data_IF_354261103968
#
_entry.id   IF_354261103968
#
_cell.length_a   1.000
_cell.length_b   1.000
_cell.length_c   1.000
_cell.angle_alpha   90.00
_cell.angle_beta   90.00
_cell.angle_gamma   90.00
#
_symmetry.space_group_name_H-M   'P 1'
#
loop_
_entity.id
_entity.type
_entity.pdbx_description
1 polymer ?
#
# COMPACT_ATOMS: atom_id res chain seq x y z
N UNK A 1 14.83 -25.50 -17.19
CA UNK A 1 14.83 -25.96 -15.89
C UNK A 1 14.53 -24.55 -14.67
N UNK A 2 15.82 -23.97 -14.25
CA UNK A 2 14.82 -22.48 -13.15
C UNK A 2 13.38 -21.62 -13.73
N UNK A 3 13.83 -21.26 -14.93
CA UNK A 3 12.41 -20.48 -15.32
C UNK A 3 10.96 -20.99 -15.26
N UNK A 4 11.14 -22.31 -16.14
CA UNK A 4 10.47 -23.81 -15.88
C UNK A 4 9.39 -23.53 -14.08
N UNK A 5 10.33 -23.94 -13.48
CA UNK A 5 10.04 -24.05 -12.31
C UNK A 5 9.86 -22.88 -11.50
N UNK A 6 9.92 -21.87 -11.59
CA UNK A 6 9.56 -20.15 -11.17
C UNK A 6 7.90 -20.36 -11.80
N UNK A 7 7.90 -20.45 -13.53
CA UNK A 7 6.64 -20.59 -13.76
C UNK A 7 5.62 -21.26 -13.03
N UNK A 8 5.94 -22.63 -12.84
CA UNK A 8 4.97 -23.36 -12.45
C UNK A 8 4.59 -22.98 -10.86
N UNK A 9 5.48 -22.10 -10.04
CA UNK A 9 5.53 -21.64 -8.67
C UNK A 9 4.42 -20.82 -8.37
N UNK A 10 4.37 -20.16 -9.42
CA UNK A 10 3.63 -18.30 -9.99
C UNK A 10 3.51 -18.22 -11.71
N UNK A 11 2.51 -18.16 -11.93
CA UNK A 11 2.26 -18.01 -13.63
C UNK A 11 2.23 -16.36 -14.26
N UNK A 12 2.29 -15.81 -12.99
CA UNK A 12 2.30 -14.35 -12.94
C UNK A 12 3.71 -13.54 -12.88
N UNK A 13 4.53 -14.54 -12.29
CA UNK A 13 5.34 -13.50 -12.07
C UNK A 13 6.76 -13.36 -13.26
N UNK A 14 7.18 -12.13 -13.23
CA UNK A 14 8.11 -11.83 -14.36
C UNK A 14 9.56 -11.87 -14.22
N UNK A 15 9.57 -13.07 -15.91
CA UNK A 15 11.14 -13.41 -15.46
C UNK A 15 12.05 -12.31 -16.66
N UNK A 16 13.13 -12.09 -15.89
CA UNK A 16 13.80 -11.09 -16.76
C UNK A 16 15.49 -12.44 -17.16
N UNK A 17 15.84 -12.62 -18.50
CA UNK A 17 16.76 -13.08 -18.30
C UNK A 17 18.02 -12.04 -18.86
N UNK A 18 19.17 -12.17 -17.92
CA UNK A 18 20.35 -11.82 -18.33
C UNK A 18 21.71 -12.75 -18.38
N UNK A 19 21.94 -12.73 -19.91
CA UNK A 19 22.80 -13.73 -20.68
C UNK A 19 23.75 -12.89 -21.25
N UNK A 20 25.21 -13.97 -21.83
CA UNK A 20 26.30 -13.44 -22.45
C UNK A 20 25.50 -14.15 -23.77
N UNK A 21 24.62 -15.30 -23.69
CA UNK A 21 24.07 -16.11 -24.77
C UNK A 21 22.70 -15.83 -25.59
N UNK A 22 23.19 -14.73 -26.53
CA UNK A 22 21.85 -14.18 -27.67
C UNK A 22 20.96 -15.42 -28.23
N UNK A 23 22.03 -16.64 -28.55
CA UNK A 23 21.38 -17.61 -29.27
C UNK A 23 20.28 -18.53 -28.31
N UNK A 24 19.85 -18.15 -27.48
CA UNK A 24 19.10 -19.06 -26.48
C UNK A 24 17.80 -18.42 -26.12
N UNK A 25 17.73 -17.55 -26.88
CA UNK A 25 16.52 -16.57 -26.53
C UNK A 25 15.40 -17.51 -26.99
N UNK A 26 15.65 -17.93 -28.26
CA UNK A 26 14.72 -18.90 -28.74
C UNK A 26 14.24 -20.27 -28.12
N UNK A 27 15.18 -20.70 -27.39
CA UNK A 27 15.16 -21.96 -27.11
C UNK A 27 14.25 -21.43 -25.85
N UNK A 28 14.20 -20.11 -24.96
CA UNK A 28 13.63 -20.00 -23.61
C UNK A 28 12.31 -19.52 -23.96
N UNK A 29 11.77 -18.86 -25.48
CA UNK A 29 10.46 -18.92 -25.74
C UNK A 29 9.76 -19.88 -26.06
N UNK A 30 10.56 -20.63 -26.67
CA UNK A 30 9.86 -22.53 -27.14
C UNK A 30 9.56 -22.96 -25.87
N UNK A 31 10.31 -23.02 -24.20
CA UNK A 31 9.80 -23.44 -23.39
C UNK A 31 8.79 -23.13 -22.78
N UNK A 32 7.76 -22.17 -23.59
CA UNK A 32 6.25 -21.80 -22.71
C UNK A 32 7.03 -20.76 -21.66
N UNK A 33 8.44 -20.65 -21.14
CA UNK A 33 8.40 -19.90 -19.96
C UNK A 33 7.98 -17.70 -20.29
N UNK A 34 7.87 -18.10 -21.31
CA UNK A 34 7.38 -16.77 -21.79
C UNK A 34 7.97 -15.39 -20.56
N UNK A 35 9.57 -15.11 -20.79
CA UNK A 35 9.98 -14.45 -20.17
C UNK A 35 9.70 -12.92 -20.40
N UNK A 36 9.27 -11.86 -19.58
CA UNK A 36 8.89 -10.49 -19.74
C UNK A 36 10.63 -9.62 -20.26
N UNK A 37 11.52 -10.40 -19.71
CA UNK A 37 12.54 -9.13 -20.95
C UNK A 37 13.75 -10.14 -21.46
N UNK A 38 14.42 -9.72 -21.86
CA UNK A 38 15.98 -10.78 -22.12
C UNK A 38 17.32 -9.94 -22.50
N UNK A 39 17.97 -9.71 -21.43
CA UNK A 39 18.97 -8.68 -21.60
C UNK A 39 20.40 -8.96 -21.62
N UNK A 40 20.96 -8.58 -22.82
CA UNK A 40 22.78 -9.26 -23.44
C UNK A 40 23.05 -8.94 -22.45
N UNK A 41 24.21 -9.73 -21.29
CA UNK A 41 25.43 -9.32 -20.90
C UNK A 41 26.29 -8.56 -21.52
N UNK A 42 26.85 -7.41 -21.36
CA UNK A 42 27.85 -6.28 -21.82
C UNK A 42 29.37 -6.56 -20.95
N UNK A 43 30.46 -6.35 -21.48
CA UNK A 43 31.64 -6.61 -20.64
C UNK A 43 31.81 -5.88 -19.32
N UNK A 44 31.04 -4.70 -19.51
CA UNK A 44 31.12 -3.80 -18.30
C UNK A 44 30.12 -3.57 -17.33
N UNK A 45 30.57 -3.59 -16.06
CA UNK A 45 29.53 -3.44 -15.19
C UNK A 45 28.54 -2.29 -15.29
N UNK A 46 29.08 -1.32 -15.66
CA UNK A 46 28.66 0.12 -15.91
C UNK A 46 27.16 -0.09 -17.26
N UNK A 47 27.45 -0.48 -18.37
CA UNK A 47 26.68 -1.20 -19.37
C UNK A 47 25.67 -2.12 -19.07
N UNK A 48 25.71 -2.86 -18.17
CA UNK A 48 24.95 -4.12 -17.46
C UNK A 48 23.98 -2.92 -17.08
N UNK A 49 24.22 -2.21 -15.77
CA UNK A 49 23.73 -1.26 -14.71
C UNK A 49 22.83 -0.61 -15.55
N UNK A 50 23.32 -0.33 -16.88
CA UNK A 50 22.24 0.92 -17.50
C UNK A 50 21.34 0.39 -18.40
N UNK A 51 21.46 -1.19 -18.72
CA UNK A 51 20.78 -2.05 -19.61
C UNK A 51 19.40 -2.21 -18.56
N UNK A 52 19.94 -2.77 -17.15
CA UNK A 52 19.05 -3.24 -16.26
C UNK A 52 17.99 -1.67 -15.94
N UNK A 53 18.61 -1.04 -16.30
CA UNK A 53 18.03 0.68 -15.32
C UNK A 53 16.71 0.67 -16.60
N UNK A 54 17.39 1.06 -17.78
CA UNK A 54 16.63 1.58 -18.95
C UNK A 54 15.42 0.33 -19.06
N UNK A 55 15.48 -1.24 -18.86
CA UNK A 55 14.74 -2.10 -18.46
C UNK A 55 13.56 -1.70 -17.28
N UNK A 56 13.77 -1.43 -16.47
CA UNK A 56 12.92 -1.64 -15.43
C UNK A 56 12.53 -0.11 -15.34
N UNK A 57 12.81 0.77 -16.08
CA UNK A 57 12.12 2.04 -16.43
C UNK A 57 11.22 1.92 -17.30
N UNK A 58 11.35 1.37 -18.76
CA UNK A 58 10.09 0.83 -19.71
C UNK A 58 8.92 0.21 -18.94
N UNK A 59 9.35 -1.09 -17.98
CA UNK A 59 8.67 -1.38 -17.03
C UNK A 59 8.35 -0.63 -16.53
N UNK A 60 7.71 -0.07 -15.84
CA UNK A 60 7.34 1.08 -15.03
C UNK A 60 6.23 2.05 -15.58
N UNK A 61 6.55 2.10 -17.01
CA UNK A 61 5.73 2.72 -17.94
C UNK A 61 5.13 2.00 -18.81
N UNK A 62 5.09 0.80 -19.19
CA UNK A 62 4.26 -0.17 -19.78
C UNK A 62 2.87 -0.79 -18.27
N UNK A 63 3.57 -0.73 -17.20
CA UNK A 63 2.68 -0.84 -16.33
C UNK A 63 2.06 0.74 -15.91
N UNK A 64 0.50 0.53 -16.48
CA UNK A 64 -0.16 1.90 -15.64
C UNK A 64 -0.06 0.72 -14.18
N UNK A 65 0.90 1.76 -13.43
CA UNK A 65 1.18 1.28 -11.77
C UNK A 65 -0.43 1.82 -11.30
N UNK A 66 -1.05 0.65 -11.06
CA UNK A 66 -2.33 0.63 -10.29
C UNK A 66 -2.23 1.07 -9.09
N UNK A 67 -0.64 1.60 -8.44
CA UNK A 67 -0.19 2.24 -7.69
C UNK A 67 0.04 3.42 -8.98
N UNK A 68 -0.75 4.22 -9.21
CA UNK A 68 -1.17 5.86 -9.83
C UNK A 68 -1.05 6.51 -8.15
N UNK A 69 0.65 7.29 -8.51
CA UNK A 69 1.32 8.35 -7.17
C UNK A 69 0.32 8.52 -6.54
N UNK A 70 -0.12 7.19 -5.37
CA UNK A 70 -1.10 7.62 -4.37
C UNK A 70 -0.31 8.89 -3.58
N UNK A 71 -1.24 9.41 -3.36
CA UNK A 71 -0.95 10.47 -2.80
C UNK A 71 -0.44 10.38 -1.06
N UNK A 72 0.65 10.18 -0.98
CA UNK A 72 1.45 9.47 0.34
C UNK A 72 1.07 10.53 1.03
N UNK A 73 0.81 11.62 1.01
CA UNK A 73 0.72 12.92 2.07
C UNK A 73 -0.68 13.14 1.70
N UNK A 74 -1.37 13.92 2.61
CA UNK A 74 -2.36 14.96 2.80
C UNK A 74 -2.23 16.29 3.34
N UNK A 75 -3.13 16.83 3.19
CA UNK A 75 -3.55 18.14 3.54
C UNK A 75 -4.17 18.51 4.79
N UNK A 76 -3.64 19.01 6.46
CA UNK A 76 -4.76 18.85 7.03
C UNK A 76 -4.59 20.21 7.70
N UNK A 77 -5.65 21.00 8.00
CA UNK A 77 -5.66 22.51 8.68
C UNK A 77 -6.02 22.15 10.28
N UNK A 78 -4.69 22.58 11.19
CA UNK A 78 -5.06 22.97 11.98
C UNK A 78 -4.64 24.37 12.32
N UNK A 79 -5.11 25.29 13.27
CA UNK A 79 -4.56 26.41 13.91
C UNK A 79 -4.89 27.12 12.69
N UNK A 80 -4.08 27.95 12.14
CA UNK A 80 -3.81 29.04 10.81
C UNK A 80 -3.08 28.64 9.87
N UNK A 81 -2.57 27.14 10.07
CA UNK A 81 -1.62 26.41 8.83
C UNK A 81 -2.27 25.39 8.51
N UNK A 82 -1.06 24.66 7.24
CA UNK A 82 -1.92 24.01 6.48
C UNK A 82 -0.86 22.84 7.09
N UNK A 83 -0.63 22.18 7.07
CA UNK A 83 0.14 20.35 7.35
C UNK A 83 -0.24 19.65 6.70
N UNK A 84 1.29 19.17 6.43
CA UNK A 84 1.26 18.17 5.16
C UNK A 84 1.87 17.39 6.00
N UNK A 85 0.77 15.83 6.12
CA UNK A 85 0.71 14.97 6.53
C UNK A 85 0.97 13.15 5.57
N UNK A 86 2.27 12.59 5.81
CA UNK A 86 2.34 11.53 4.99
C UNK A 86 1.32 10.25 5.49
N UNK A 87 0.73 9.54 5.03
CA UNK A 87 -0.37 8.47 5.41
C UNK A 87 0.34 7.79 6.38
N UNK A 88 1.46 7.25 6.59
CA UNK A 88 1.78 6.46 6.87
C UNK A 88 2.37 7.13 8.90
N UNK A 89 1.95 7.75 8.68
CA UNK A 89 2.07 8.37 10.27
C UNK A 89 0.83 8.56 10.59
N UNK A 90 -0.17 8.20 9.91
CA UNK A 90 -1.62 8.68 10.33
C UNK A 90 -1.93 6.82 11.12
N UNK A 91 -2.68 7.08 12.20
CA UNK A 91 -3.16 6.03 12.75
C UNK A 91 -4.89 5.86 12.92
N UNK A 92 -4.96 6.65 13.16
CA UNK A 92 -6.58 6.62 12.65
C UNK A 92 -7.40 8.32 13.05
N UNK A 93 -8.14 8.48 12.59
CA UNK A 93 -9.21 9.79 13.03
C UNK A 93 -10.29 9.31 12.88
N UNK A 94 -10.82 9.90 14.31
CA UNK A 94 -12.14 9.79 15.15
C UNK A 94 -13.24 11.01 15.64
N UNK A 95 -13.99 11.08 15.71
CA UNK A 95 -15.08 12.11 16.28
C UNK A 95 -14.87 12.18 17.98
N UNK A 96 -14.80 13.40 18.18
CA UNK A 96 -15.08 14.16 19.46
C UNK A 96 -15.93 14.24 19.98
N UNK A 97 -16.51 13.57 21.07
CA UNK A 97 -17.94 13.82 21.54
C UNK A 97 -17.70 14.98 22.60
N UNK A 98 -18.67 15.85 22.27
CA UNK A 98 -18.61 17.31 23.17
C UNK A 98 -18.36 18.69 22.13
N UNK A 99 -17.00 18.18 21.11
CA UNK A 99 -16.91 19.64 20.05
C UNK A 99 -17.41 19.19 18.62
N UNK A 100 -18.08 20.40 18.52
CA UNK A 100 -18.74 20.57 17.47
C UNK A 100 -17.47 21.39 16.34
N UNK A 101 -17.39 20.49 15.13
CA UNK A 101 -16.78 20.64 14.24
C UNK A 101 -15.54 20.44 14.05
N UNK A 102 -15.06 19.65 15.05
CA UNK A 102 -13.76 18.91 15.14
C UNK A 102 -13.76 17.61 15.04
N UNK A 103 -12.50 16.70 15.27
CA UNK A 103 -11.60 15.74 15.25
C UNK A 103 -10.74 15.66 16.03
N UNK A 104 -10.15 14.45 16.38
CA UNK A 104 -9.16 13.80 16.63
C UNK A 104 -8.54 13.04 15.37
N UNK A 105 -7.34 13.35 15.43
CA UNK A 105 -5.88 12.96 14.52
C UNK A 105 -5.01 12.66 15.17
N UNK A 106 -4.91 10.99 15.22
CA UNK A 106 -4.16 10.49 15.64
C UNK A 106 -2.78 10.13 14.57
N UNK A 107 -1.64 10.70 15.39
CA UNK A 107 -0.33 10.16 14.35
C UNK A 107 0.24 9.27 15.48
N UNK A 108 1.65 8.47 14.81
CA UNK A 108 1.85 7.83 15.54
C UNK A 108 2.72 8.24 17.11
N UNK A 109 3.36 9.61 17.14
CA UNK A 109 3.89 10.04 17.64
C UNK A 109 2.74 11.11 18.40
N UNK A 110 2.13 11.73 17.73
CA UNK A 110 1.18 12.76 18.37
C UNK A 110 -0.25 12.60 18.48
N UNK A 111 -1.40 13.50 19.00
CA UNK A 111 -2.40 13.73 18.88
C UNK A 111 -2.86 14.83 18.89
N UNK A 112 -3.73 15.19 17.17
CA UNK A 112 -3.67 16.88 16.69
C UNK A 112 -5.17 16.72 16.87
N UNK A 113 -6.11 18.12 17.36
CA UNK A 113 -7.60 18.66 17.36
C UNK A 113 -7.73 19.29 16.30
N UNK A 114 -8.20 18.50 15.05
CA UNK A 114 -8.32 19.33 13.58
C UNK A 114 -9.87 19.49 13.41
N UNK A 115 -9.73 21.42 12.64
CA UNK A 115 -11.16 21.73 12.00
C UNK A 115 -11.84 20.67 11.02
N UNK A 116 -12.94 19.73 11.47
CA UNK A 116 -13.72 19.30 10.22
C UNK A 116 -14.55 18.24 11.00
N UNK A 117 -15.52 17.48 10.29
CA UNK A 117 -16.38 16.14 10.78
C UNK A 117 -15.49 14.94 10.16
N UNK A 118 -15.53 13.97 10.80
CA UNK A 118 -15.53 12.14 9.93
C UNK A 118 -16.07 12.45 8.71
N UNK A 119 -17.09 12.88 8.34
CA UNK A 119 -17.73 12.56 6.75
C UNK A 119 -16.97 13.75 5.95
N UNK A 120 -16.90 14.49 6.24
CA UNK A 120 -15.74 15.57 5.12
C UNK A 120 -14.64 14.81 5.03
N UNK A 121 -13.81 14.27 5.76
CA UNK A 121 -12.21 13.51 5.72
C UNK A 121 -12.26 12.07 4.84
N UNK A 122 -13.38 11.59 5.17
CA UNK A 122 -13.93 10.57 4.04
C UNK A 122 -13.72 11.14 2.70
N UNK A 123 -14.35 11.83 2.55
CA UNK A 123 -14.30 12.67 0.81
C UNK A 123 -12.99 13.06 0.58
N UNK A 124 -12.36 13.43 1.20
CA UNK A 124 -11.05 14.22 0.85
C UNK A 124 -9.60 13.28 1.11
N UNK A 125 -9.81 12.39 2.02
CA UNK A 125 -8.55 11.68 2.08
C UNK A 125 -8.84 10.78 1.01
N UNK A 126 -7.50 10.34 0.13
CA UNK A 126 -8.00 9.78 -0.83
C UNK A 126 -6.53 8.42 -0.52
N UNK A 127 -7.05 7.35 0.45
CA UNK A 127 -5.59 6.60 0.48
C UNK A 127 -6.34 4.91 0.69
N UNK A 128 -6.06 4.03 0.05
CA UNK A 128 -6.83 3.37 0.15
C UNK A 128 -6.81 2.14 1.01
N UNK A 129 -6.14 2.17 1.91
CA UNK A 129 -5.87 1.65 3.64
C UNK A 129 -6.58 2.16 4.48
N UNK A 130 -7.24 3.56 4.24
CA UNK A 130 -8.12 3.98 5.16
C UNK A 130 -9.65 3.37 4.83
N UNK A 131 -9.77 2.49 6.06
CA UNK A 131 -11.21 1.90 5.99
C UNK A 131 -12.05 3.23 6.60
N UNK A 132 -12.90 3.31 5.63
CA UNK A 132 -13.81 4.84 6.00
C UNK A 132 -15.44 4.25 6.07
N UNK A 133 -15.31 3.26 6.24
CA UNK A 133 -17.10 2.23 6.77
C UNK A 133 -17.55 2.61 8.32
N UNK A 134 -16.79 2.98 8.83
CA UNK A 134 -16.90 3.02 10.05
C UNK A 134 -17.38 4.68 10.18
N UNK A 135 -18.74 4.38 11.46
CA UNK A 135 -19.48 5.69 11.69
C UNK A 135 -18.94 7.15 11.81
N UNK A 136 -17.91 6.59 13.37
CA UNK A 136 -16.93 7.54 14.15
C UNK A 136 -15.57 7.73 13.76
N UNK A 137 -15.01 6.79 12.93
CA UNK A 137 -14.04 6.12 12.57
C UNK A 137 -13.26 6.35 11.27
N UNK A 138 -12.11 6.81 10.61
CA UNK A 138 -11.40 6.54 9.44
C UNK A 138 -9.98 5.36 10.35
N UNK A 139 -9.75 4.31 9.77
CA UNK A 139 -8.55 4.08 10.45
C UNK A 139 -8.02 3.42 9.62
N UNK A 140 -6.51 3.96 9.21
CA UNK A 140 -5.51 2.94 8.74
C UNK A 140 -5.03 1.90 8.96
N UNK A 141 -5.40 1.05 7.99
CA UNK A 141 -5.38 -0.54 8.22
C UNK A 141 -3.77 -1.31 7.91
N UNK A 142 -2.73 -0.06 7.49
CA UNK A 142 -1.57 -0.83 7.02
C UNK A 142 -1.12 -0.37 8.62
N UNK A 143 -0.99 0.32 9.84
CA UNK A 143 -0.48 0.31 11.17
C UNK A 143 -1.01 -0.05 11.63
N UNK A 144 -2.07 -1.32 11.74
CA UNK A 144 -2.77 -2.17 12.59
C UNK A 144 -1.78 -3.11 13.26
N UNK A 145 -1.56 -3.83 14.12
CA UNK A 145 -1.07 -4.96 14.35
C UNK A 145 -1.70 -6.01 14.71
N UNK A 146 -2.85 -5.71 15.45
CA UNK A 146 -3.59 -6.54 16.00
C UNK A 146 -4.69 -6.39 16.21
N UNK A 147 -5.99 -7.00 15.85
CA UNK A 147 -7.51 -6.42 16.26
C UNK A 147 -8.13 -8.02 17.13
N UNK A 148 -8.36 -7.71 18.63
CA UNK A 148 -9.06 -8.36 19.56
C UNK A 148 -10.66 -8.23 19.29
N UNK A 149 -11.87 -8.93 18.94
CA UNK A 149 -13.00 -8.49 18.78
C UNK A 149 -13.61 -8.65 20.30
N UNK A 150 -12.76 -9.95 21.08
CA UNK A 150 -13.09 -10.05 22.68
C UNK A 150 -13.19 -9.15 23.46
N UNK A 151 -11.94 -8.20 23.61
CA UNK A 151 -11.34 -7.41 24.19
C UNK A 151 -12.24 -6.05 23.90
N UNK A 152 -12.56 -5.93 22.04
CA UNK A 152 -13.01 -4.76 21.76
C UNK A 152 -12.08 -3.82 21.21
N UNK A 153 -10.80 -4.40 21.30
CA UNK A 153 -9.72 -3.31 20.50
C UNK A 153 -9.14 -3.55 19.48
N UNK A 154 -8.29 -2.35 19.28
CA UNK A 154 -7.31 -2.19 17.71
C UNK A 154 -6.20 -1.71 18.17
N UNK A 155 -5.09 -2.29 18.13
CA UNK A 155 -3.89 -2.40 18.57
C UNK A 155 -3.26 -1.89 17.12
N UNK A 156 -1.95 -0.79 16.90
CA UNK A 156 -1.38 -0.07 16.23
C UNK A 156 -0.26 -0.48 16.13
N UNK A 157 1.20 -0.18 15.68
CA UNK A 157 2.40 -0.26 15.74
C UNK A 157 2.97 0.34 16.21
N UNK A 158 3.19 1.33 16.94
CA UNK A 158 3.60 2.07 17.94
C UNK A 158 2.98 1.81 19.35
N UNK A 159 2.11 1.18 19.70
CA UNK A 159 1.52 0.34 20.46
C UNK A 159 0.05 1.09 21.55
N UNK A 160 0.05 1.85 20.74
CA UNK A 160 -1.36 2.93 20.61
C UNK A 160 -2.76 1.28 20.30
N UNK A 161 -3.75 1.60 21.36
CA UNK A 161 -4.68 0.83 21.48
C UNK A 161 -5.94 1.75 21.41
N UNK A 162 -6.86 1.67 20.70
CA UNK A 162 -7.91 2.11 20.24
C UNK A 162 -9.65 1.38 20.49
N UNK A 163 -10.00 1.42 21.42
CA UNK A 163 -11.07 0.88 21.88
C UNK A 163 -12.54 1.25 20.99
N UNK A 164 -13.25 -0.15 20.46
CA UNK A 164 -14.34 -0.15 19.82
C UNK A 164 -15.09 -0.78 19.48
N UNK A 165 -16.26 -0.76 19.12
CA UNK A 165 -17.27 -1.73 19.74
C UNK A 165 -17.89 -2.84 18.71
N UNK A 166 -17.50 -3.89 18.71
CA UNK A 166 -17.96 -5.41 18.23
C UNK A 166 -18.13 -5.38 16.70
N UNK A 167 -19.24 -4.17 16.57
CA UNK A 167 -19.98 -3.83 15.14
C UNK A 167 -19.19 -3.32 14.23
N UNK A 168 -18.04 -2.44 14.79
CA UNK A 168 -16.97 -1.71 13.92
C UNK A 168 -15.95 -2.50 13.64
N UNK A 169 -15.51 -3.76 14.71
CA UNK A 169 -14.02 -4.26 14.70
C UNK A 169 -14.70 -5.14 13.16
N UNK A 170 -16.04 -5.73 13.52
CA UNK A 170 -16.26 -6.67 12.21
C UNK A 170 -16.20 -5.76 11.35
N UNK A 171 -16.87 -4.86 10.93
CA UNK A 171 -16.33 -3.83 9.48
C UNK A 171 -15.29 -3.90 9.55
N UNK A 172 -14.56 -3.63 10.48
CA UNK A 172 -12.85 -3.61 9.89
C UNK A 172 -11.85 -4.50 9.65
N UNK A 173 -12.57 -5.59 10.19
CA UNK A 173 -11.76 -6.92 9.51
C UNK A 173 -12.47 -7.48 8.32
N UNK A 174 -13.43 -7.41 8.06
CA UNK A 174 -14.04 -7.49 6.68
C UNK A 174 -13.15 -6.72 5.52
N UNK A 175 -13.00 -5.33 5.63
CA UNK A 175 -12.02 -4.84 4.69
C UNK A 175 -10.63 -4.86 4.86
N UNK A 176 -10.13 -5.20 5.54
CA UNK A 176 -9.10 -5.94 6.08
C UNK A 176 -8.71 -7.27 5.02
N UNK A 177 -9.65 -8.12 4.65
CA UNK A 177 -9.95 -9.00 4.54
C UNK A 177 -9.93 -8.95 2.85
N UNK A 178 -10.99 -8.45 2.55
CA UNK A 178 -11.29 -7.95 1.07
C UNK A 178 -9.73 -7.32 0.46
N UNK A 179 -9.20 -6.57 1.42
CA UNK A 179 -7.55 -6.12 0.65
C UNK A 179 -6.82 -6.97 0.80
N UNK A 180 -6.58 -7.94 1.50
CA UNK A 180 -5.55 -8.72 0.86
C UNK A 180 -6.12 -10.04 0.32
N UNK A 181 -7.40 -10.23 -0.30
CA UNK A 181 -7.81 -11.20 -1.01
C UNK A 181 -7.83 -10.43 -2.41
N UNK A 182 -7.89 -9.35 -2.98
CA UNK A 182 -7.49 -8.40 -4.12
C UNK A 182 -6.18 -8.08 -4.09
N UNK A 183 -5.03 -8.13 -3.34
CA UNK A 183 -3.00 -7.93 -3.22
C UNK A 183 -2.76 -9.39 -3.80
N UNK A 184 -3.71 -10.53 -3.22
CA UNK A 184 -2.96 -11.71 -3.69
C UNK A 184 -3.44 -12.22 -5.00
N UNK A 185 -3.81 -11.61 -6.21
CA UNK A 185 -3.75 -11.65 -7.61
C UNK A 185 -3.23 -10.68 -8.22
#
# INVERSE_FOLDING_TARGET
ELGEMLREKNEKCKIVYLTSHPNKAITVINRKITPSGYLIKEFTYEKNKKSIQSYLLKEKENYPVQHATKKRWTTVRYGNSDHYIHYDEILYLMSMPGYKNKIGLVLKDEEILVNGTIKKYKKSLEYEYLCKDLKAYIINTENITSISRVNEIVTFANGEQLEMGKRSIDKLKNFMQEKIENESF
#
